data_IF_596571613727
#
_entry.id   IF_596571613727
#
_cell.length_a   1.000
_cell.length_b   1.000
_cell.length_c   1.000
_cell.angle_alpha   90.00
_cell.angle_beta   90.00
_cell.angle_gamma   90.00
#
_symmetry.space_group_name_H-M   'P 1'
#
loop_
_entity.id
_entity.type
_entity.pdbx_description
1 polymer ?
#
# COMPACT_ATOMS: atom_id res chain seq x y z
N UNK A 1 45.72 -2.81 -13.17
CA UNK A 1 44.87 -1.86 -12.87
C UNK A 1 43.37 -2.06 -13.22
N UNK A 2 42.57 -2.81 -12.33
CA UNK A 2 41.02 -2.72 -12.19
C UNK A 2 40.32 -1.72 -12.04
N UNK A 3 39.63 -0.60 -13.16
CA UNK A 3 38.76 0.24 -12.52
C UNK A 3 38.00 -0.36 -11.48
N UNK A 4 37.72 -0.19 -10.35
CA UNK A 4 36.71 -0.15 -9.85
C UNK A 4 35.41 0.73 -10.07
N UNK A 5 34.70 0.76 -10.76
CA UNK A 5 33.67 1.66 -10.94
C UNK A 5 32.60 1.45 -10.09
N UNK A 6 32.17 3.03 -9.42
CA UNK A 6 31.24 2.72 -7.94
C UNK A 6 29.79 2.22 -8.63
N UNK A 7 29.34 1.13 -8.52
CA UNK A 7 28.36 0.15 -8.49
C UNK A 7 27.26 1.91 -7.93
N UNK A 8 26.87 2.65 -8.78
CA UNK A 8 25.42 3.62 -8.11
C UNK A 8 24.75 2.53 -8.09
N UNK A 9 24.12 2.29 -7.05
CA UNK A 9 23.19 1.86 -5.29
C UNK A 9 21.66 3.24 -6.02
N UNK A 10 21.33 3.34 -7.72
CA UNK A 10 19.99 4.14 -7.55
C UNK A 10 19.17 3.14 -6.71
N UNK A 11 19.22 3.35 -5.10
CA UNK A 11 18.00 3.06 -4.23
C UNK A 11 16.93 4.07 -4.44
N UNK A 12 16.34 3.30 -5.17
CA UNK A 12 14.51 4.12 -5.76
C UNK A 12 14.15 4.01 -4.32
N UNK A 13 13.38 5.49 -4.28
CA UNK A 13 12.77 5.61 -2.81
C UNK A 13 11.52 5.52 -2.91
N UNK A 14 11.41 4.92 -1.26
CA UNK A 14 9.67 4.67 -1.35
C UNK A 14 8.69 5.69 -1.64
N UNK A 15 7.11 5.32 -2.00
CA UNK A 15 6.85 6.45 -2.58
C UNK A 15 5.75 6.47 -1.17
N UNK A 16 5.30 7.60 -0.62
CA UNK A 16 4.54 7.41 0.43
C UNK A 16 2.98 8.67 -0.14
N UNK A 17 1.94 8.14 0.34
CA UNK A 17 0.80 8.52 -0.24
C UNK A 17 -0.09 8.57 1.22
N UNK A 18 -0.71 9.47 1.36
CA UNK A 18 -2.41 9.65 2.67
C UNK A 18 -3.59 9.90 2.27
N UNK A 19 -4.75 9.17 2.33
CA UNK A 19 -5.73 9.54 2.48
C UNK A 19 -6.42 9.26 3.74
N UNK A 20 -7.93 9.89 3.55
CA UNK A 20 -8.82 9.73 4.64
C UNK A 20 -9.55 8.29 3.64
N UNK A 21 -10.29 7.77 4.66
CA UNK A 21 -11.58 6.66 4.27
C UNK A 21 -12.64 6.46 5.12
N UNK A 22 -13.83 6.56 4.85
CA UNK A 22 -15.02 6.19 5.77
C UNK A 22 -14.67 4.75 6.65
N UNK A 23 -14.61 5.01 7.81
CA UNK A 23 -14.41 4.13 8.99
C UNK A 23 -15.69 3.48 9.09
N UNK A 24 -16.14 2.29 8.39
CA UNK A 24 -17.06 1.65 8.26
C UNK A 24 -17.14 -0.02 9.18
N UNK A 25 -16.19 0.14 10.42
CA UNK A 25 -15.74 -1.23 11.27
C UNK A 25 -15.08 -1.88 9.95
N UNK A 26 -15.78 -3.61 9.58
CA UNK A 26 -15.45 -4.30 9.46
C UNK A 26 -14.97 -4.34 7.63
N UNK A 27 -15.92 -3.78 7.44
CA UNK A 27 -16.28 -3.01 5.91
C UNK A 27 -14.33 -2.78 5.07
N UNK A 28 -13.82 -2.27 5.97
CA UNK A 28 -12.89 -2.18 5.47
C UNK A 28 -11.74 -3.17 5.09
N UNK A 29 -11.95 -3.91 6.11
CA UNK A 29 -11.03 -5.21 5.88
C UNK A 29 -11.66 -5.85 4.88
N UNK A 30 -12.52 -6.06 4.49
CA UNK A 30 -13.53 -6.64 3.50
C UNK A 30 -13.04 -5.87 1.85
N UNK A 31 -12.73 -4.42 1.95
CA UNK A 31 -12.16 -3.88 0.39
C UNK A 31 -10.85 -4.40 0.49
N UNK A 32 -10.04 -4.17 1.74
CA UNK A 32 -8.42 -5.09 0.81
C UNK A 32 -8.70 -6.27 0.91
N UNK A 33 -9.88 -7.28 1.30
CA UNK A 33 -9.61 -8.63 0.49
C UNK A 33 -9.92 -8.64 -0.85
N UNK A 34 -10.49 -7.75 -1.19
CA UNK A 34 -11.13 -7.58 -2.63
C UNK A 34 -9.90 -7.01 -3.59
N UNK A 35 -9.11 -6.11 -2.92
CA UNK A 35 -7.58 -5.36 -3.33
C UNK A 35 -6.61 -6.91 -3.66
N UNK A 36 -6.84 -7.54 -2.66
CA UNK A 36 -5.84 -8.89 -2.45
C UNK A 36 -6.11 -9.90 -3.49
N UNK A 37 -7.32 -10.08 -3.61
CA UNK A 37 -7.67 -10.76 -4.80
C UNK A 37 -7.29 -10.26 -6.56
N UNK A 38 -7.92 -9.30 -6.75
CA UNK A 38 -7.78 -8.39 -7.56
C UNK A 38 -6.33 -8.53 -7.99
N UNK A 39 -5.16 -7.95 -7.17
CA UNK A 39 -4.11 -7.87 -7.44
C UNK A 39 -3.11 -8.65 -6.94
N UNK A 40 -3.79 -9.84 -7.26
CA UNK A 40 -3.23 -11.39 -6.80
C UNK A 40 -2.10 -11.29 -5.72
N UNK A 41 -2.48 -10.03 -4.43
CA UNK A 41 -1.07 -9.78 -3.43
C UNK A 41 -1.20 -11.08 -2.44
N UNK A 42 -0.03 -11.21 -1.66
CA UNK A 42 0.09 -11.73 -0.69
C UNK A 42 0.10 -11.08 0.68
N UNK A 43 -0.14 -11.63 1.44
CA UNK A 43 0.11 -11.06 3.05
C UNK A 43 0.84 -11.08 3.60
N UNK A 44 1.93 -10.27 3.83
CA UNK A 44 3.20 -10.57 4.29
C UNK A 44 2.97 -10.35 5.73
N UNK A 45 1.79 -9.51 6.25
CA UNK A 45 1.58 -9.15 7.92
C UNK A 45 0.41 -8.41 8.06
N UNK A 46 -0.05 -8.68 9.07
CA UNK A 46 -1.35 -8.13 10.07
C UNK A 46 -1.31 -8.18 11.43
N UNK A 47 -1.35 -6.66 11.56
CA UNK A 47 -1.23 -6.12 13.37
C UNK A 47 -2.77 -4.80 12.91
N UNK A 48 -3.08 -4.97 14.24
CA UNK A 48 -3.69 -3.85 14.90
C UNK A 48 -3.53 -2.16 14.22
N UNK A 49 -4.19 -2.23 12.66
CA UNK A 49 -3.96 -0.41 12.37
C UNK A 49 -2.54 -0.77 11.24
N UNK A 50 -2.06 -2.08 11.14
CA UNK A 50 -1.42 -2.50 9.93
C UNK A 50 -1.23 -3.58 9.21
N UNK A 51 -1.49 -3.30 7.98
CA UNK A 51 -1.43 -4.70 6.91
C UNK A 51 0.15 -4.60 5.74
N UNK A 52 0.86 -5.14 5.56
CA UNK A 52 1.63 -5.51 4.76
C UNK A 52 1.55 -6.92 3.74
N UNK A 53 1.43 -5.91 2.41
CA UNK A 53 1.38 -6.71 1.18
C UNK A 53 2.54 -6.59 0.38
N UNK A 54 2.43 -7.84 -0.32
CA UNK A 54 3.19 -7.74 -1.18
C UNK A 54 2.76 -8.11 -2.65
N UNK A 55 2.87 -7.10 -3.74
CA UNK A 55 2.40 -7.41 -5.18
C UNK A 55 2.73 -7.58 -5.84
N UNK A 56 2.70 -8.66 -6.95
CA UNK A 56 3.23 -8.92 -8.21
C UNK A 56 3.96 -9.73 -7.73
N UNK A 57 5.23 -10.03 -8.18
CA UNK A 57 5.59 -11.65 -8.36
C UNK A 57 7.48 -12.15 -8.57
N UNK A 58 7.93 -12.57 -7.62
CA UNK A 58 9.11 -12.95 -7.26
C UNK A 58 9.84 -13.58 -8.73
N UNK A 59 10.94 -13.51 -9.44
CA UNK A 59 11.78 -14.04 -10.74
C UNK A 59 11.14 -15.73 -10.65
N UNK A 60 11.10 -16.42 -9.38
CA UNK A 60 10.88 -17.75 -9.14
C UNK A 60 9.68 -18.03 -9.68
N UNK A 61 8.70 -16.92 -9.30
CA UNK A 61 7.25 -17.07 -8.98
C UNK A 61 6.86 -17.02 -10.25
N UNK A 62 7.15 -16.08 -11.05
CA UNK A 62 7.10 -15.75 -12.66
C UNK A 62 7.71 -16.84 -13.71
N UNK A 63 8.43 -17.80 -13.15
CA UNK A 63 8.75 -18.63 -13.50
C UNK A 63 7.51 -20.23 -13.28
N UNK A 64 7.15 -19.98 -12.13
CA UNK A 64 6.38 -21.37 -11.85
C UNK A 64 4.82 -20.79 -12.49
N UNK A 65 4.43 -19.63 -12.72
CA UNK A 65 3.23 -19.19 -12.78
C UNK A 65 2.99 -18.94 -14.17
N UNK A 66 3.83 -18.92 -14.69
CA UNK A 66 3.96 -18.37 -16.38
C UNK A 66 2.82 -17.40 -16.70
N UNK A 67 2.78 -16.65 -15.30
CA UNK A 67 2.13 -14.89 -15.52
C UNK A 67 3.01 -13.73 -15.60
N UNK A 68 2.64 -12.99 -16.49
CA UNK A 68 3.97 -12.08 -16.65
C UNK A 68 3.99 -10.40 -16.35
N UNK A 69 5.05 -9.83 -16.12
CA UNK A 69 5.19 -8.72 -16.28
C UNK A 69 5.48 -7.57 -14.91
N UNK A 70 4.80 -7.75 -13.82
CA UNK A 70 4.52 -7.18 -12.71
C UNK A 70 6.03 -7.53 -11.82
N UNK A 71 6.52 -6.20 -11.49
CA UNK A 71 7.88 -6.58 -10.87
C UNK A 71 7.32 -6.49 -9.50
N UNK A 72 7.80 -7.32 -8.31
CA UNK A 72 7.10 -7.28 -7.03
C UNK A 72 7.57 -5.64 -6.05
N UNK A 73 6.47 -5.77 -5.54
CA UNK A 73 6.56 -4.57 -4.45
C UNK A 73 5.74 -4.90 -3.33
N UNK A 74 6.48 -3.94 -2.13
CA UNK A 74 5.61 -4.16 -0.76
C UNK A 74 4.56 -2.56 -0.76
N UNK A 75 3.58 -3.26 -0.43
CA UNK A 75 2.19 -2.49 -0.35
C UNK A 75 2.32 -2.18 1.25
N UNK A 76 2.75 -1.05 2.09
CA UNK A 76 2.59 -1.11 3.52
C UNK A 76 1.10 -0.18 4.16
N UNK A 77 0.31 -0.38 4.49
CA UNK A 77 -0.95 0.71 4.50
C UNK A 77 -0.79 0.41 6.45
N UNK A 78 -1.13 1.41 6.82
CA UNK A 78 -1.41 2.16 8.36
C UNK A 78 -2.63 2.64 8.50
N UNK A 79 -3.48 2.63 9.28
CA UNK A 79 -4.56 2.65 9.63
C UNK A 79 -4.26 3.73 10.92
N UNK A 80 -5.16 4.90 10.86
CA UNK A 80 -4.74 5.64 12.16
C UNK A 80 -6.15 6.55 12.18
N UNK A 81 -7.00 6.10 13.61
CA UNK A 81 -8.08 6.87 14.19
C UNK A 81 -7.90 8.58 14.13
N UNK A 82 -8.95 9.19 13.48
CA UNK A 82 -8.24 10.81 13.89
C UNK A 82 -9.05 11.13 15.01
N UNK A 83 -7.78 10.93 16.21
CA UNK A 83 -8.34 11.36 17.69
C UNK A 83 -8.91 13.09 17.31
N UNK A 84 -9.61 13.57 17.28
CA UNK A 84 -10.82 14.85 17.36
C UNK A 84 -10.48 15.15 18.94
N UNK A 85 -8.77 15.66 19.38
CA UNK A 85 -8.73 16.13 20.23
C UNK A 85 -9.42 17.42 20.53
N UNK A 86 -10.24 18.07 20.42
CA UNK A 86 -11.04 19.02 21.16
C UNK A 86 -12.18 18.89 21.02
N UNK A 87 -13.23 18.84 22.20
CA UNK A 87 -14.46 19.46 22.67
C UNK A 87 -15.03 18.58 23.37
N UNK A 88 -15.14 18.82 24.43
CA UNK A 88 -16.23 18.93 26.11
C UNK A 88 -17.56 19.49 25.48
N UNK A 89 -18.14 18.43 25.33
CA UNK A 89 -19.62 19.00 25.27
C UNK A 89 -20.26 17.86 24.69
N UNK A 90 -21.46 17.33 25.27
CA UNK A 90 -22.69 16.55 24.90
C UNK A 90 -22.95 15.62 24.15
N UNK A 91 -23.33 14.61 24.11
CA UNK A 91 -24.31 13.70 23.85
C UNK A 91 -24.33 13.20 22.40
N UNK A 92 -23.79 13.49 21.47
CA UNK A 92 -23.62 13.66 19.82
C UNK A 92 -22.27 12.97 19.68
N UNK A 93 -21.51 12.09 20.76
CA UNK A 93 -20.20 11.24 19.97
C UNK A 93 -20.47 9.64 19.66
N UNK A 94 -22.15 9.77 19.09
CA UNK A 94 -21.48 8.35 17.83
C UNK A 94 -21.70 8.66 16.54
N UNK A 95 -21.15 9.79 15.94
CA UNK A 95 -21.19 10.06 14.77
C UNK A 95 -19.28 11.07 15.01
N UNK A 96 -18.62 10.99 15.88
CA UNK A 96 -17.10 10.68 15.65
C UNK A 96 -16.12 10.16 14.97
N UNK A 97 -16.74 8.60 14.66
CA UNK A 97 -15.31 7.98 14.15
C UNK A 97 -15.89 7.37 12.81
N UNK A 98 -15.87 8.89 12.26
CA UNK A 98 -16.56 8.13 10.37
C UNK A 98 -15.57 7.70 9.65
N UNK A 99 -14.50 8.31 10.10
CA UNK A 99 -12.86 8.50 9.11
C UNK A 99 -11.51 7.90 9.85
N UNK A 100 -11.19 6.71 9.05
CA UNK A 100 -9.76 6.57 9.22
C UNK A 100 -8.56 7.42 8.43
N UNK A 101 -7.64 7.31 8.51
CA UNK A 101 -6.60 8.08 8.13
C UNK A 101 -5.82 6.65 7.44
N UNK A 102 -5.55 6.59 6.47
CA UNK A 102 -4.81 5.27 5.67
C UNK A 102 -3.39 6.17 5.24
N UNK A 103 -2.26 6.12 5.79
CA UNK A 103 -0.76 5.96 5.34
C UNK A 103 -0.68 5.13 4.52
N UNK A 104 -0.26 5.38 3.11
CA UNK A 104 0.30 4.19 2.04
C UNK A 104 1.46 4.38 2.07
N UNK A 105 2.41 3.24 2.14
CA UNK A 105 4.13 3.23 1.38
C UNK A 105 4.25 1.79 0.64
N UNK A 106 4.50 2.38 -0.78
CA UNK A 106 4.99 1.42 -1.30
C UNK A 106 6.23 1.44 -1.73
N UNK A 107 6.84 0.27 -1.52
CA UNK A 107 8.54 -0.28 -1.38
C UNK A 107 8.99 -1.45 -2.72
N UNK A 108 10.10 -0.77 -3.89
CA UNK A 108 10.07 -1.95 -4.39
C UNK A 108 10.48 -3.03 -3.69
N UNK A 109 10.86 -4.31 -4.04
CA UNK A 109 11.26 -5.40 -3.55
C UNK A 109 12.30 -6.03 -5.19
N UNK A 110 13.19 -5.63 -4.41
CA UNK A 110 14.52 -6.08 -5.89
C UNK A 110 14.63 -5.46 -6.90
N UNK A 111 15.74 -5.42 -7.25
CA UNK A 111 16.65 -4.62 -8.28
C UNK A 111 16.41 -4.43 -9.29
N UNK A 112 15.27 -4.87 -10.13
CA UNK A 112 14.70 -4.60 -11.72
C UNK A 112 13.57 -3.81 -11.57
N UNK A 113 13.82 -2.74 -10.98
CA UNK A 113 12.95 -1.49 -10.83
C UNK A 113 13.83 -0.20 -11.61
N UNK A 114 13.22 0.13 -12.57
CA UNK A 114 13.59 1.70 -13.01
C UNK A 114 12.80 2.62 -12.26
N UNK A 115 13.24 3.77 -11.64
CA UNK A 115 12.33 4.77 -11.25
C UNK A 115 11.43 5.24 -11.73
N UNK A 116 11.43 5.14 -13.04
CA UNK A 116 10.00 5.76 -13.80
C UNK A 116 9.10 4.74 -13.56
N UNK A 117 9.69 3.27 -14.31
CA UNK A 117 8.59 2.32 -14.00
C UNK A 117 8.04 2.03 -12.48
N UNK A 118 8.62 2.30 -11.71
CA UNK A 118 8.17 2.09 -10.34
C UNK A 118 7.56 3.22 -10.15
N UNK A 119 7.60 4.50 -10.07
CA UNK A 119 6.63 5.57 -10.25
C UNK A 119 5.52 5.30 -10.74
N UNK A 120 5.60 5.01 -12.19
CA UNK A 120 4.25 4.68 -12.74
C UNK A 120 3.43 3.51 -12.47
N UNK A 121 3.71 2.66 -11.89
CA UNK A 121 3.13 1.17 -11.38
C UNK A 121 2.50 1.95 -10.20
N UNK A 122 3.47 2.41 -8.65
CA UNK A 122 3.03 2.99 -7.86
C UNK A 122 1.80 3.90 -7.95
N UNK A 123 2.02 5.07 -8.77
CA UNK A 123 0.96 5.84 -8.74
C UNK A 123 -0.30 5.23 -9.50
N UNK A 124 -0.28 4.01 -10.17
CA UNK A 124 -1.18 3.40 -10.44
C UNK A 124 -2.07 2.63 -9.99
N UNK A 125 -1.08 1.74 -8.59
CA UNK A 125 -1.78 1.23 -7.58
C UNK A 125 -2.24 2.11 -6.61
N UNK A 126 -1.86 3.10 -6.39
CA UNK A 126 -2.55 4.50 -5.70
C UNK A 126 -3.72 4.83 -5.97
N UNK A 127 -3.58 4.51 -7.22
CA UNK A 127 -4.99 5.43 -7.75
C UNK A 127 -6.31 4.60 -7.73
N UNK A 128 -6.07 2.78 -8.03
CA UNK A 128 -6.58 1.95 -7.48
C UNK A 128 -7.27 2.10 -6.39
N UNK A 129 -6.23 2.32 -5.21
CA UNK A 129 -6.48 1.97 -4.17
C UNK A 129 -7.50 3.54 -3.21
N UNK A 130 -7.03 4.20 -3.70
CA UNK A 130 -8.31 5.66 -3.27
C UNK A 130 -9.46 5.16 -4.33
N UNK A 131 -9.75 4.90 -5.50
CA UNK A 131 -11.10 4.60 -5.95
C UNK A 131 -11.49 3.49 -5.25
N UNK A 132 -10.67 2.31 -4.42
CA UNK A 132 -11.52 1.54 -3.79
C UNK A 132 -12.16 2.08 -2.14
N UNK A 133 -11.59 2.69 -1.59
CA UNK A 133 -10.97 2.96 -0.65
C UNK A 133 -12.13 4.42 -0.21
N UNK A 134 -11.94 5.62 -0.96
CA UNK A 134 -12.90 6.48 -1.25
C UNK A 134 -14.20 6.54 -1.52
N UNK A 135 -14.53 5.79 -2.88
CA UNK A 135 -15.61 6.09 -3.57
C UNK A 135 -16.90 5.13 -2.81
N UNK A 136 -16.71 4.69 -1.61
CA UNK A 136 -17.94 3.43 -0.64
C UNK A 136 -17.84 4.32 0.65
#
# INVERSE_FOLDING_TARGET
>A
MRSLLPSRSSSISPLTDRFSSLNLGNVLTLKLCGLIAEHQAEILDVEEGLLRLKVGYTRLQRWVYQHAKRLPMELRLEFREQDNADDESDAVSRSRNRYTLVDVALIPLGNDWTPERFQQESRRLLWNLRANLIAS
#
